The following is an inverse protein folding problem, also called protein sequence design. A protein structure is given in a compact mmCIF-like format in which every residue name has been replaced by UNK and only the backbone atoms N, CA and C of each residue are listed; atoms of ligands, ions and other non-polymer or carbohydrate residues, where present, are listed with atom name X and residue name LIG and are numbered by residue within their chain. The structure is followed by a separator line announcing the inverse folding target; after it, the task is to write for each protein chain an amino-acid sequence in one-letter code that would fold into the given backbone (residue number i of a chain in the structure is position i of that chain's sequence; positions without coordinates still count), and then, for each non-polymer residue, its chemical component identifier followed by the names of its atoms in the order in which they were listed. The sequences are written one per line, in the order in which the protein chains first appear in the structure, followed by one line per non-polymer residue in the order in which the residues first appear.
data_IF_998851596851
#
_entry.id   IF_998851596851
#
_cell.length_a   1.000
_cell.length_b   1.000
_cell.length_c   1.000
_cell.angle_alpha   90.00
_cell.angle_beta   90.00
_cell.angle_gamma   90.00
#
_symmetry.space_group_name_H-M   'P 1'
#
loop_
_entity.id
_entity.type
_entity.pdbx_description
1 polymer ?
#
# COMPACT_ATOMS: atom_id res chain seq x y z
N UNK A 1 3.91 -1.42 24.56
CA UNK A 1 2.93 -0.53 25.66
C UNK A 1 1.66 -0.20 25.06
N UNK A 2 0.29 -0.38 25.62
CA UNK A 2 -0.66 0.12 25.27
C UNK A 2 -1.12 1.24 26.18
N UNK A 3 -1.82 1.98 25.55
CA UNK A 3 -2.07 3.49 25.94
C UNK A 3 -3.29 3.86 25.56
N UNK A 4 -4.22 4.14 26.46
CA UNK A 4 -5.74 4.32 26.43
C UNK A 4 -5.80 5.61 27.37
N UNK A 5 -6.42 6.56 26.80
CA UNK A 5 -6.85 7.96 26.93
C UNK A 5 -5.54 8.77 27.80
N UNK A 6 -4.67 8.40 27.06
CA UNK A 6 -3.27 9.34 27.60
C UNK A 6 -2.85 8.52 28.95
N UNK A 7 -2.69 7.27 29.14
CA UNK A 7 -2.18 6.85 30.34
C UNK A 7 -2.02 5.50 29.89
N UNK A 8 -0.73 4.87 30.49
CA UNK A 8 -0.22 3.70 30.31
C UNK A 8 -0.98 2.42 30.82
N UNK A 9 -1.64 1.45 29.73
CA UNK A 9 -2.60 0.45 30.72
C UNK A 9 -1.85 -0.32 31.00
N UNK A 10 -1.26 -0.58 29.86
CA UNK A 10 -0.04 -2.29 29.75
C UNK A 10 1.25 -1.95 29.35
N UNK A 11 2.24 -2.79 29.80
CA UNK A 11 3.61 -2.71 29.47
C UNK A 11 3.83 -4.06 29.19
N UNK A 12 4.38 -4.74 28.16
CA UNK A 12 4.59 -5.77 28.09
C UNK A 12 5.77 -6.08 27.17
N UNK A 13 7.03 -6.78 27.24
CA UNK A 13 7.72 -7.45 26.62
C UNK A 13 7.76 -8.50 25.34
N UNK A 14 6.51 -8.09 25.03
CA UNK A 14 6.90 -8.78 23.47
C UNK A 14 4.90 -8.22 23.17
N UNK A 15 4.83 -7.63 21.66
CA UNK A 15 4.08 -7.99 21.24
C UNK A 15 2.81 -8.55 21.39
N UNK A 16 1.54 -7.77 21.75
CA UNK A 16 0.13 -8.84 21.99
C UNK A 16 -0.44 -9.46 21.01
N UNK A 17 -1.36 -10.18 21.23
CA UNK A 17 -2.40 -10.39 19.89
C UNK A 17 -4.07 -9.84 20.28
N UNK A 18 -4.65 -9.87 19.32
CA UNK A 18 -6.01 -9.46 19.63
C UNK A 18 -6.44 -8.72 18.92
N UNK A 19 -7.33 -7.73 19.15
CA UNK A 19 -8.44 -6.78 18.55
C UNK A 19 -7.29 -5.30 19.83
N UNK A 20 -7.46 -4.57 19.24
CA UNK A 20 -7.31 -2.91 19.60
C UNK A 20 -8.39 -2.54 19.59
N UNK A 21 -8.61 -1.95 20.64
CA UNK A 21 -9.73 -1.11 21.28
C UNK A 21 -9.57 0.55 20.02
N UNK A 22 -11.06 0.77 19.63
CA UNK A 22 -11.27 2.50 19.23
C UNK A 22 -10.02 3.02 19.85
N UNK A 23 -10.12 3.26 21.20
CA UNK A 23 -9.70 4.21 22.06
C UNK A 23 -8.04 4.07 22.38
N UNK A 24 -7.42 2.68 22.25
CA UNK A 24 -6.04 2.60 22.21
C UNK A 24 -5.20 2.70 21.63
N UNK A 25 -4.25 3.27 21.82
CA UNK A 25 -3.27 3.09 20.88
C UNK A 25 -1.81 1.95 21.49
N UNK A 26 -1.20 1.49 20.43
CA UNK A 26 -0.10 0.36 20.72
C UNK A 26 1.41 1.16 20.40
N UNK A 27 1.96 1.03 21.33
CA UNK A 27 3.39 1.75 20.96
C UNK A 27 4.29 0.12 21.07
N UNK A 28 5.16 -0.28 19.68
CA UNK A 28 5.67 -1.34 19.51
C UNK A 28 6.97 -0.64 19.10
N UNK A 29 8.08 -0.99 20.05
CA UNK A 29 9.62 -0.61 20.00
C UNK A 29 10.70 -2.09 19.60
N UNK A 30 11.82 -1.78 19.00
CA UNK A 30 12.81 -2.73 18.71
C UNK A 30 14.53 -1.39 19.34
N UNK A 31 15.15 -2.31 20.07
CA UNK A 31 16.85 -1.80 19.85
C UNK A 31 16.68 -0.20 21.43
N UNK A 32 17.19 0.31 21.00
CA UNK A 32 17.12 1.40 22.22
C UNK A 32 15.75 2.01 22.10
N UNK A 33 14.95 2.35 21.49
CA UNK A 33 13.32 3.13 21.81
C UNK A 33 13.08 1.79 22.75
N UNK A 34 13.36 0.28 22.49
CA UNK A 34 12.36 -0.49 23.36
C UNK A 34 12.78 -0.14 24.84
N UNK A 35 14.01 0.42 25.26
CA UNK A 35 14.45 0.50 26.39
C UNK A 35 14.22 2.07 27.19
N UNK A 36 13.39 2.64 26.10
CA UNK A 36 13.01 4.04 26.54
C UNK A 36 11.56 3.27 26.95
N UNK A 37 10.86 2.69 26.31
CA UNK A 37 9.58 2.59 26.09
C UNK A 37 9.03 1.17 27.76
N UNK A 38 10.19 0.77 27.65
CA UNK A 38 9.72 -0.43 28.92
C UNK A 38 10.06 0.35 30.09
N UNK A 39 10.59 1.50 30.37
CA UNK A 39 10.84 2.20 31.60
C UNK A 39 9.56 3.22 32.23
N UNK A 40 8.32 3.22 31.15
CA UNK A 40 7.24 3.09 31.71
C UNK A 40 6.63 2.56 32.56
N UNK A 41 5.45 2.50 33.64
CA UNK A 41 4.96 1.84 34.17
C UNK A 41 3.34 1.78 33.58
N UNK A 42 2.36 0.82 34.41
CA UNK A 42 0.91 1.03 34.25
C UNK A 42 0.50 2.74 35.14
N UNK A 43 -0.13 3.12 34.55
CA UNK A 43 -0.58 4.60 35.50
C UNK A 43 -0.02 5.64 34.79
N UNK A 44 1.15 5.48 34.38
CA UNK A 44 2.20 6.66 34.31
C UNK A 44 1.26 7.24 32.68
N UNK A 45 0.98 8.83 33.12
CA UNK A 45 1.08 9.64 31.85
C UNK A 45 1.12 9.92 30.54
N UNK A 46 1.05 9.52 29.60
CA UNK A 46 1.67 9.86 28.41
C UNK A 46 1.28 10.76 27.36
N UNK A 47 1.65 11.56 26.64
CA UNK A 47 1.43 12.19 25.34
C UNK A 47 2.10 11.98 24.25
N UNK A 48 1.09 11.10 23.42
CA UNK A 48 1.12 10.70 21.94
C UNK A 48 1.21 11.82 21.15
N UNK A 49 2.67 12.29 20.55
CA UNK A 49 2.01 12.94 19.17
C UNK A 49 2.46 12.48 18.05
N UNK A 50 2.35 12.18 17.16
CA UNK A 50 2.34 11.51 15.99
C UNK A 50 2.30 12.75 14.69
N UNK A 51 3.31 13.12 14.24
CA UNK A 51 3.58 13.80 13.14
C UNK A 51 3.88 13.48 11.43
N UNK A 52 3.43 13.33 10.35
CA UNK A 52 3.95 13.13 9.30
C UNK A 52 4.52 14.42 9.09
N UNK A 53 6.23 14.12 9.12
CA UNK A 53 6.91 15.93 8.67
C UNK A 53 7.64 15.25 7.58
N UNK A 54 7.18 16.63 6.39
CA UNK A 54 8.29 16.57 5.43
C UNK A 54 8.57 17.86 5.23
N UNK A 55 9.54 18.28 4.49
CA UNK A 55 10.23 19.90 3.75
C UNK A 55 9.04 20.17 3.29
N UNK A 56 8.33 21.27 3.80
CA UNK A 56 7.30 21.77 3.31
C UNK A 56 6.05 21.71 4.11
N UNK A 57 5.10 21.39 3.32
CA UNK A 57 3.53 21.18 3.68
C UNK A 57 2.86 19.91 4.48
N UNK A 58 2.45 20.11 5.19
CA UNK A 58 1.50 18.96 6.32
C UNK A 58 1.11 18.25 4.51
N UNK A 59 1.49 16.62 4.55
CA UNK A 59 0.57 15.67 3.83
C UNK A 59 -0.40 15.83 3.91
N UNK A 60 -1.78 15.50 3.03
CA UNK A 60 -2.68 15.12 3.56
C UNK A 60 -3.19 13.67 3.32
N UNK A 61 -2.13 13.04 2.88
CA UNK A 61 -2.03 11.52 2.66
C UNK A 61 -0.24 11.17 2.75
N UNK A 62 0.18 10.14 3.25
CA UNK A 62 1.27 9.36 3.07
C UNK A 62 1.17 7.86 3.08
N UNK A 63 2.00 7.58 1.73
CA UNK A 63 1.80 5.65 1.59
C UNK A 63 3.33 5.55 1.25
N UNK A 64 3.44 4.34 1.98
CA UNK A 64 4.82 4.22 2.18
C UNK A 64 4.95 3.12 0.95
N UNK A 65 5.77 2.78 0.32
CA UNK A 65 6.33 1.95 -0.38
C UNK A 65 7.60 0.85 0.22
N UNK A 66 7.90 -0.14 -0.78
CA UNK A 66 9.27 -1.14 -0.74
C UNK A 66 9.93 -0.19 -2.17
N UNK A 67 9.91 0.04 -3.09
CA UNK A 67 10.34 0.61 -4.15
C UNK A 67 10.77 1.68 -4.96
N UNK A 68 10.82 2.32 -4.83
CA UNK A 68 10.80 3.47 -5.78
C UNK A 68 11.48 3.21 -7.44
N UNK A 69 10.29 3.44 -8.17
CA UNK A 69 10.47 2.63 -9.51
C UNK A 69 10.48 3.63 -11.01
N UNK A 70 10.00 4.83 -10.72
CA UNK A 70 10.46 6.05 -11.23
C UNK A 70 10.92 7.21 -10.42
N UNK A 71 11.83 8.01 -11.18
CA UNK A 71 11.86 9.62 -10.41
C UNK A 71 12.31 10.30 -11.88
N UNK A 72 12.08 11.28 -11.47
CA UNK A 72 11.89 12.18 -12.39
C UNK A 72 11.86 11.62 -14.21
N UNK A 73 11.33 10.90 -14.05
CA UNK A 73 11.05 10.66 -15.29
C UNK A 73 11.93 9.30 -15.90
N UNK A 74 12.55 8.97 -14.87
CA UNK A 74 13.83 8.05 -15.54
C UNK A 74 13.37 6.47 -14.55
N UNK A 75 13.35 5.46 -15.19
CA UNK A 75 13.69 3.90 -14.46
C UNK A 75 14.94 3.80 -13.48
N UNK A 76 13.91 3.79 -12.21
CA UNK A 76 15.66 3.21 -11.20
C UNK A 76 15.56 1.73 -11.04
N UNK A 77 16.96 1.54 -11.09
CA UNK A 77 17.18 -0.27 -11.47
C UNK A 77 17.00 -0.63 -10.13
N UNK A 78 16.05 -1.61 -10.04
CA UNK A 78 15.83 -2.43 -8.75
C UNK A 78 16.52 -4.05 -9.19
N UNK A 79 17.06 -4.40 -7.83
CA UNK A 79 18.06 -5.51 -7.87
C UNK A 79 16.42 -6.85 -8.32
N UNK A 80 15.58 -6.73 -7.62
CA UNK A 80 14.59 -7.76 -7.42
C UNK A 80 14.42 -8.30 -9.16
N UNK A 81 14.82 -9.26 -9.41
CA UNK A 81 13.90 -9.96 -10.59
C UNK A 81 12.94 -10.79 -10.99
N UNK A 82 12.47 -11.15 -9.48
CA UNK A 82 11.37 -11.89 -9.50
C UNK A 82 10.24 -11.60 -9.93
N UNK A 83 9.87 -12.58 -10.15
CA UNK A 83 8.34 -12.56 -11.07
C UNK A 83 6.86 -12.92 -9.83
N UNK A 84 6.19 -11.96 -9.75
CA UNK A 84 5.16 -11.88 -8.63
C UNK A 84 3.87 -10.98 -9.04
N UNK A 85 3.20 -11.26 -8.25
CA UNK A 85 1.83 -9.92 -8.37
C UNK A 85 2.69 -8.84 -7.78
N UNK A 86 2.49 -8.15 -8.42
CA UNK A 86 2.38 -6.98 -8.03
C UNK A 86 1.54 -5.21 -7.83
N UNK A 87 1.60 -4.66 -7.31
CA UNK A 87 0.93 -3.19 -6.72
C UNK A 87 1.73 -2.14 -6.83
N UNK A 88 1.46 -1.15 -7.87
CA UNK A 88 2.30 0.44 -8.20
C UNK A 88 1.55 1.39 -7.95
N UNK A 89 1.79 2.51 -7.53
CA UNK A 89 1.41 3.84 -7.98
C UNK A 89 2.52 4.50 -8.80
N UNK A 90 1.87 5.43 -9.63
CA UNK A 90 2.56 6.35 -10.33
C UNK A 90 1.80 7.91 -10.65
N UNK A 91 2.57 8.76 -10.93
CA UNK A 91 2.30 9.94 -11.05
C UNK A 91 2.93 10.54 -12.50
N UNK A 92 2.12 11.79 -13.16
CA UNK A 92 2.64 12.51 -14.32
C UNK A 92 3.04 13.73 -13.50
N UNK A 93 4.05 14.13 -14.47
CA UNK A 93 4.82 15.31 -14.08
C UNK A 93 4.32 16.08 -13.22
N UNK A 94 3.18 16.85 -14.15
CA UNK A 94 1.81 17.82 -12.95
C UNK A 94 1.55 17.31 -12.01
N UNK A 95 1.61 15.67 -11.74
CA UNK A 95 1.03 15.38 -10.60
C UNK A 95 -0.85 15.03 -10.78
N UNK A 96 -1.35 15.72 -11.96
CA UNK A 96 -2.90 15.14 -12.13
C UNK A 96 -3.24 14.17 -12.63
N UNK A 97 -2.59 13.51 -13.20
CA UNK A 97 -2.76 11.74 -13.16
C UNK A 97 -2.15 11.13 -12.79
N UNK A 98 -3.02 9.79 -11.52
CA UNK A 98 -2.31 8.99 -10.93
C UNK A 98 -2.39 7.71 -11.51
N UNK A 99 -1.95 6.68 -11.87
CA UNK A 99 -1.58 5.72 -12.93
C UNK A 99 -2.13 4.79 -11.27
N UNK A 100 -2.27 3.34 -11.50
CA UNK A 100 -2.30 2.60 -10.70
C UNK A 100 -2.28 0.82 -11.21
N UNK A 101 -1.47 0.54 -11.35
CA UNK A 101 -1.15 -0.76 -11.78
C UNK A 101 -1.54 -1.85 -10.72
N UNK A 102 -2.09 -2.88 -11.04
CA UNK A 102 -1.70 -4.70 -10.20
C UNK A 102 -1.90 -5.39 -11.41
N UNK A 103 -0.92 -6.71 -11.17
CA UNK A 103 -0.19 -7.62 -12.28
C UNK A 103 -0.97 -8.85 -11.50
N UNK A 104 -1.52 -9.68 -12.12
CA UNK A 104 -1.53 -11.39 -11.87
C UNK A 104 0.10 -11.72 -11.55
N UNK A 105 -0.07 -12.96 -11.31
CA UNK A 105 0.56 -13.92 -10.70
C UNK A 105 0.34 -14.95 -10.04
N UNK A 106 2.12 -15.86 -9.78
CA UNK A 106 0.92 -17.10 -9.23
C UNK A 106 0.12 -17.85 -9.08
N UNK A 107 -0.46 -18.13 -10.40
CA UNK A 107 -1.36 -18.60 -10.95
C UNK A 107 -1.48 -19.80 -12.09
N UNK A 108 -1.63 -20.40 -12.36
CA UNK A 108 -1.43 -21.17 -14.08
C UNK A 108 -1.39 -20.29 -15.35
N UNK A 109 -1.37 -19.24 -15.28
CA UNK A 109 -1.84 -18.51 -16.58
C UNK A 109 -0.84 -17.63 -16.17
N UNK A 110 0.24 -17.22 -15.08
CA UNK A 110 1.08 -16.37 -15.23
C UNK A 110 1.80 -16.21 -14.22
N UNK A 111 3.11 -16.21 -13.77
CA UNK A 111 4.17 -16.03 -12.69
C UNK A 111 4.42 -14.95 -12.30
N UNK A 112 3.82 -14.32 -13.05
CA UNK A 112 3.56 -12.67 -12.70
C UNK A 112 4.43 -11.51 -12.86
N UNK A 113 4.82 -10.14 -12.91
CA UNK A 113 5.80 -9.02 -13.80
C UNK A 113 7.38 -9.17 -12.44
N UNK A 114 8.10 -8.58 -13.44
CA UNK A 114 9.41 -8.23 -12.82
C UNK A 114 8.98 -6.55 -12.12
N UNK A 115 9.89 -6.03 -11.75
CA UNK A 115 9.62 -4.76 -10.90
C UNK A 115 10.20 -4.02 -12.42
N UNK A 116 11.21 -3.76 -13.15
CA UNK A 116 11.14 -3.32 -14.14
C UNK A 116 10.45 -3.45 -15.18
N UNK A 117 9.51 -4.64 -15.79
CA UNK A 117 8.30 -4.64 -16.47
C UNK A 117 7.33 -3.53 -16.02
N UNK A 118 7.10 -3.68 -14.61
CA UNK A 118 5.92 -2.34 -13.75
C UNK A 118 6.40 -1.30 -14.55
N UNK A 119 7.76 -0.92 -13.67
CA UNK A 119 8.34 0.71 -14.43
C UNK A 119 8.29 1.33 -15.88
N UNK A 120 8.38 -0.11 -16.23
CA UNK A 120 8.11 0.47 -17.84
C UNK A 120 6.47 0.33 -18.50
N UNK A 121 5.77 -0.45 -17.89
CA UNK A 121 4.25 -0.12 -17.94
C UNK A 121 3.67 1.33 -17.38
N UNK A 122 4.27 1.65 -16.63
CA UNK A 122 4.10 2.73 -15.47
C UNK A 122 4.69 3.94 -16.81
N UNK A 123 5.92 4.22 -16.80
CA UNK A 123 6.62 5.32 -17.98
C UNK A 123 5.72 5.02 -19.11
N UNK A 124 5.61 3.87 -19.91
CA UNK A 124 4.87 4.33 -20.88
C UNK A 124 3.67 4.46 -21.10
N UNK A 125 2.60 4.74 -19.48
CA UNK A 125 1.38 5.13 -19.89
C UNK A 125 2.13 6.47 -18.97
N UNK A 126 2.85 7.37 -18.96
CA UNK A 126 3.33 8.87 -18.27
C UNK A 126 3.30 9.01 -16.76
N UNK A 127 3.60 8.01 -16.42
CA UNK A 127 4.31 8.40 -14.91
C UNK A 127 5.71 8.64 -15.54
N UNK A 128 5.88 9.88 -14.76
CA UNK A 128 7.15 10.42 -13.92
C UNK A 128 7.98 10.38 -12.74
N UNK A 129 7.14 9.85 -11.77
CA UNK A 129 7.30 9.16 -10.64
C UNK A 129 6.18 8.10 -10.28
N UNK A 130 7.00 7.10 -9.51
CA UNK A 130 6.64 5.42 -9.38
C UNK A 130 7.02 4.78 -8.00
N UNK A 131 6.18 4.28 -7.41
CA UNK A 131 6.29 3.61 -6.10
C UNK A 131 5.71 2.35 -6.45
N UNK A 132 6.53 0.97 -5.98
CA UNK A 132 6.07 -0.20 -5.40
C UNK A 132 5.17 -0.26 -4.32
N UNK A 133 3.89 -0.77 -4.45
CA UNK A 133 3.42 -1.11 -2.93
C UNK A 133 3.49 -2.71 -2.44
N UNK A 134 2.98 -3.22 -1.67
CA UNK A 134 2.99 -4.23 -0.99
C UNK A 134 2.67 -5.17 -1.96
N UNK A 135 3.30 -6.00 -2.92
CA UNK A 135 3.21 -7.07 -4.03
C UNK A 135 2.99 -8.44 -2.89
N UNK A 136 2.63 -9.37 -4.29
CA UNK A 136 2.77 -10.56 -4.17
C UNK A 136 0.72 -10.77 -3.62
N UNK A 137 0.48 -11.86 -2.79
CA UNK A 137 -0.40 -12.39 -2.16
C UNK A 137 -1.37 -11.12 -1.29
N UNK A 138 -0.57 -9.80 -1.47
CA UNK A 138 -1.54 -8.49 -0.81
C UNK A 138 -2.11 -7.56 -2.47
N UNK A 139 -1.69 -8.40 -3.37
CA UNK A 139 -2.13 -7.24 -4.31
C UNK A 139 -3.44 -7.58 -4.58
N UNK A 140 -4.33 -6.43 -4.57
CA UNK A 140 -5.68 -6.32 -4.64
C UNK A 140 -5.82 -5.60 -5.17
N UNK A 141 -6.78 -5.80 -6.46
CA UNK A 141 -7.68 -4.16 -7.08
C UNK A 141 -9.03 -4.57 -7.04
N UNK A 142 -9.51 -4.02 -6.39
CA UNK A 142 -11.19 -3.87 -6.37
C UNK A 142 -11.55 -2.36 -6.86
N UNK A 143 -12.47 -3.03 -8.18
CA UNK A 143 -13.29 -1.55 -8.73
C UNK A 143 -14.70 -1.77 -8.20
N UNK A 144 -15.66 -0.70 -8.42
CA UNK A 144 -16.86 -0.58 -8.73
C UNK A 144 -17.34 0.02 -9.56
N UNK A 145 -18.26 -0.72 -10.45
CA UNK A 145 -18.10 -0.53 -11.70
C UNK A 145 -19.45 0.76 -11.53
N UNK A 146 -19.65 1.67 -12.62
CA UNK A 146 -20.70 2.72 -12.63
C UNK A 146 -22.10 1.39 -12.68
N UNK A 147 -22.95 2.40 -11.62
CA UNK A 147 -24.47 1.43 -11.26
C UNK A 147 -23.84 0.36 -10.42
N UNK A 148 -22.75 -0.20 -10.17
CA UNK A 148 -22.47 -1.65 -9.55
C UNK A 148 -22.61 -0.92 -8.04
N UNK A 149 -23.51 -1.97 -6.96
CA UNK A 149 -23.90 -1.60 -5.35
C UNK A 149 -21.98 -2.48 -5.13
N UNK A 150 -21.33 -3.31 -5.53
CA UNK A 150 -20.27 -3.52 -4.47
C UNK A 150 -18.96 -3.68 -5.26
N UNK A 151 -17.80 -3.03 -5.19
CA UNK A 151 -16.76 -3.69 -5.70
C UNK A 151 -16.33 -5.04 -6.24
N UNK A 152 -15.71 -5.35 -7.18
CA UNK A 152 -15.18 -6.51 -8.07
C UNK A 152 -13.99 -6.60 -7.87
N UNK A 153 -13.38 -7.78 -8.12
CA UNK A 153 -12.06 -8.30 -7.66
C UNK A 153 -11.60 -8.20 -9.13
N UNK A 154 -10.34 -7.59 -9.49
CA UNK A 154 -9.76 -7.27 -11.03
C UNK A 154 -9.38 -7.92 -10.82
N UNK A 155 -7.97 -8.53 -10.17
CA UNK A 155 -6.65 -9.09 -9.98
C UNK A 155 -6.55 -10.35 -9.54
N UNK A 156 -5.93 -11.19 -9.93
CA UNK A 156 -5.21 -12.56 -9.60
C UNK A 156 -3.99 -12.82 -8.56
N UNK A 157 -4.19 -12.89 -7.37
CA UNK A 157 -2.97 -12.63 -6.87
C UNK A 157 -2.48 -14.16 -6.04
N UNK A 158 -3.17 -15.24 -6.64
CA UNK A 158 -3.15 -16.22 -6.18
C UNK A 158 -4.69 -16.87 -5.39
N UNK A 159 -4.84 -18.24 -4.86
CA UNK A 159 -5.97 -18.53 -5.13
C UNK A 159 -7.15 -17.89 -4.23
N UNK A 160 -6.69 -17.39 -2.92
CA UNK A 160 -7.34 -16.82 -2.34
C UNK A 160 -7.26 -15.17 -1.90
N UNK A 161 -7.73 -14.27 -1.95
CA UNK A 161 -7.66 -13.09 -1.08
C UNK A 161 -6.63 -13.36 0.63
N UNK A 162 -5.73 -12.90 0.58
CA UNK A 162 -5.06 -12.23 1.54
C UNK A 162 -5.76 -10.75 2.78
N UNK A 163 -5.79 -11.05 3.77
CA UNK A 163 -6.49 -10.27 4.57
C UNK A 163 -4.89 -9.00 5.01
N UNK A 164 -4.98 -7.79 4.25
CA UNK A 164 -4.18 -7.15 4.47
C UNK A 164 -4.11 -5.57 5.72
N UNK A 165 -3.28 -5.12 6.12
CA UNK A 165 -3.78 -4.19 7.20
C UNK A 165 -3.90 -2.72 6.45
N UNK A 166 -4.01 -2.59 5.48
CA UNK A 166 -4.38 -0.74 5.05
C UNK A 166 -4.94 -1.42 3.37
N UNK A 167 -5.57 -0.55 2.55
CA UNK A 167 -5.50 -0.16 1.41
C UNK A 167 -5.54 1.28 1.17
N UNK A 168 -5.42 1.60 -0.53
CA UNK A 168 -5.50 2.73 -0.94
C UNK A 168 -6.99 2.40 -1.73
N UNK A 169 -7.74 3.98 -0.87
CA UNK A 169 -9.24 3.77 -1.12
C UNK A 169 -9.17 4.87 -2.27
N UNK A 170 -9.55 5.03 -3.44
CA UNK A 170 -10.19 6.05 -4.53
C UNK A 170 -11.91 6.22 -4.36
N UNK A 171 -12.21 7.21 -3.94
CA UNK A 171 -13.44 7.73 -3.80
C UNK A 171 -13.67 8.70 -5.40
N UNK A 172 -14.88 8.99 -5.85
CA UNK A 172 -15.51 9.99 -6.59
C UNK A 172 -17.08 10.43 -5.90
N UNK A 173 -17.34 11.78 -6.05
CA UNK A 173 -18.95 12.16 -5.71
C UNK A 173 -19.51 11.49 -6.88
N UNK A 174 -20.62 10.84 -6.26
CA UNK A 174 -22.04 10.13 -6.90
C UNK A 174 -22.14 11.05 -8.52
N UNK A 175 -22.37 10.04 -9.74
CA UNK A 175 -22.15 10.69 -10.67
C UNK A 175 -21.23 11.07 -11.14
N UNK A 176 -20.21 11.11 -10.92
CA UNK A 176 -19.22 12.61 -11.41
C UNK A 176 -18.21 10.68 -11.83
N UNK A 177 -18.31 9.77 -11.42
CA UNK A 177 -17.21 8.52 -11.68
C UNK A 177 -17.22 8.53 -13.73
N UNK A 178 -16.58 8.84 -14.46
CA UNK A 178 -16.00 8.02 -15.85
C UNK A 178 -15.01 7.28 -15.13
N UNK A 179 -15.40 5.95 -15.51
CA UNK A 179 -13.97 4.80 -15.44
C UNK A 179 -13.75 4.44 -17.04
N UNK A 180 -12.85 5.62 -17.00
CA UNK A 180 -11.69 4.50 -18.20
C UNK A 180 -10.94 3.69 -18.14
N UNK A 181 -11.05 2.32 -18.05
CA UNK A 181 -10.24 1.64 -17.56
C UNK A 181 -9.93 0.99 -18.92
N UNK A 182 -8.52 0.91 -19.53
CA UNK A 182 -7.90 0.01 -19.96
C UNK A 182 -7.91 -1.43 -19.52
N UNK A 183 -8.19 -2.33 -19.87
CA UNK A 183 -7.88 -3.80 -19.27
C UNK A 183 -7.24 -4.50 -20.35
N UNK A 184 -5.93 -4.56 -19.81
CA UNK A 184 -5.17 -5.32 -20.79
C UNK A 184 -5.35 -6.73 -20.40
N UNK A 185 -5.78 -7.20 -21.33
CA UNK A 185 -6.30 -9.11 -20.92
C UNK A 185 -4.49 -9.23 -21.80
N UNK A 186 -3.61 -9.98 -22.10
CA UNK A 186 -2.69 -10.65 -22.98
C UNK A 186 -3.42 -11.39 -23.62
N UNK A 187 -3.76 -11.59 -25.23
CA UNK A 187 -4.26 -12.45 -25.76
C UNK A 187 -3.26 -13.77 -25.55
N UNK A 188 -3.58 -14.62 -24.89
CA UNK A 188 -3.40 -15.85 -24.81
C UNK A 188 -3.91 -16.47 -25.86
N UNK A 189 -2.78 -16.63 -27.42
CA UNK A 189 -2.75 -17.32 -28.52
C UNK A 189 -2.59 -18.91 -27.98
N UNK A 190 -3.72 -19.79 -28.39
CA UNK A 190 -3.98 -21.10 -28.34
C UNK A 190 -2.99 -21.55 -28.97
N UNK A 191 -1.59 -22.13 -27.98
CA UNK A 191 -0.39 -23.28 -28.53
C UNK A 191 -1.13 -23.88 -28.72
#
# INVERSE_FOLDING_TARGET
VVVSEGTVERVSDAPGSGPINEDDQVLVARGSAAERIAALSEGDPVDLEHALTTEGAEPRLVLGGRHVLIRDGEPVPVADRSRAPRTAIGFSEDGDVMHVVTTDGRNPDTAGSTLTEVAELLASAGATEALELDGGGSSTLLVREPGGVRPVLRNRAGDHLRRVPDALVITAPEGSARTTGLWLRPALEPR
#
